data_IF_464295747589
#
_entry.id   IF_464295747589
#
_cell.length_a   1.000
_cell.length_b   1.000
_cell.length_c   1.000
_cell.angle_alpha   90.00
_cell.angle_beta   90.00
_cell.angle_gamma   90.00
#
_symmetry.space_group_name_H-M   'P 1'
#
loop_
_entity.id
_entity.type
_entity.pdbx_description
1 polymer ?
#
# COMPACT_ATOMS: atom_id res chain seq x y z
N UNK A 1 25.14 -47.15 6.31
CA UNK A 1 24.80 -47.01 7.71
C UNK A 1 23.33 -46.14 7.36
N UNK A 2 22.16 -46.59 7.23
CA UNK A 2 20.84 -45.85 6.77
C UNK A 2 20.42 -45.32 8.39
N UNK A 3 20.12 -44.38 8.51
CA UNK A 3 19.41 -43.44 9.80
C UNK A 3 17.66 -43.75 8.65
N UNK A 4 16.71 -44.42 9.26
CA UNK A 4 15.42 -43.98 9.16
C UNK A 4 15.17 -42.87 9.86
N UNK A 5 14.20 -42.11 9.23
CA UNK A 5 13.28 -41.13 10.36
C UNK A 5 11.95 -41.53 10.49
N UNK A 6 11.59 -42.23 11.59
CA UNK A 6 10.54 -42.98 11.39
C UNK A 6 9.52 -41.48 12.53
N UNK A 7 8.68 -41.32 11.98
CA UNK A 7 7.81 -39.82 12.50
C UNK A 7 6.57 -39.03 12.02
N UNK A 8 6.41 -39.94 11.22
CA UNK A 8 4.66 -39.77 10.57
C UNK A 8 3.60 -39.68 11.92
N UNK A 9 3.46 -39.02 12.35
CA UNK A 9 2.36 -37.89 13.15
C UNK A 9 1.02 -38.43 12.18
N UNK A 10 0.20 -39.07 12.63
CA UNK A 10 -1.34 -39.37 11.87
C UNK A 10 -2.18 -37.99 11.90
N UNK A 11 -2.75 -37.27 10.86
CA UNK A 11 -4.21 -36.64 10.82
C UNK A 11 -5.15 -37.07 11.70
N UNK A 12 -5.57 -36.61 12.40
CA UNK A 12 -6.68 -37.33 13.42
C UNK A 12 -7.77 -36.66 12.75
N UNK A 13 -8.93 -37.28 12.74
CA UNK A 13 -10.40 -37.36 12.27
C UNK A 13 -10.63 -36.18 12.27
N UNK A 14 -11.06 -35.43 10.79
CA UNK A 14 -11.55 -34.37 10.16
C UNK A 14 -13.07 -34.19 10.91
N UNK A 15 -13.38 -33.07 11.96
CA UNK A 15 -14.15 -32.29 12.40
C UNK A 15 -14.52 -31.23 11.37
N UNK A 16 -16.03 -31.79 10.71
CA UNK A 16 -16.38 -30.89 9.70
C UNK A 16 -16.68 -29.79 9.89
N UNK A 17 -15.86 -28.46 10.07
CA UNK A 17 -16.61 -27.26 9.69
C UNK A 17 -17.29 -27.05 8.58
N UNK A 18 -18.71 -26.49 8.90
CA UNK A 18 -19.29 -26.60 7.82
C UNK A 18 -18.62 -24.77 7.03
N UNK A 19 -18.12 -25.16 5.88
CA UNK A 19 -17.77 -23.57 5.17
C UNK A 19 -18.60 -23.17 4.43
N UNK A 20 -19.80 -23.13 4.64
CA UNK A 20 -20.59 -22.33 3.96
C UNK A 20 -19.98 -21.16 3.26
N UNK A 21 -18.71 -21.12 2.17
CA UNK A 21 -18.62 -20.04 1.66
C UNK A 21 -19.82 -19.38 0.37
N UNK A 22 -20.30 -19.03 0.86
CA UNK A 22 -21.60 -17.80 0.09
C UNK A 22 -20.87 -16.35 0.67
N UNK A 23 -19.95 -15.69 0.08
CA UNK A 23 -19.39 -14.61 0.06
C UNK A 23 -20.60 -13.33 -0.48
N UNK A 24 -21.16 -12.95 0.64
CA UNK A 24 -22.09 -11.75 0.93
C UNK A 24 -21.07 -10.89 1.60
N UNK A 25 -21.07 -9.96 0.49
CA UNK A 25 -20.13 -8.61 1.21
C UNK A 25 -20.64 -8.58 2.90
N UNK A 26 -19.65 -8.63 3.27
CA UNK A 26 -19.98 -8.34 4.55
C UNK A 26 -19.82 -7.23 5.06
N UNK A 27 -21.50 -6.65 5.02
CA UNK A 27 -21.18 -5.39 5.64
C UNK A 27 -21.54 -4.98 7.09
N UNK A 28 -20.32 -4.88 7.66
CA UNK A 28 -19.91 -4.70 9.05
C UNK A 28 -20.60 -3.25 9.46
N UNK A 29 -21.28 -2.34 9.90
CA UNK A 29 -21.46 -1.16 10.06
C UNK A 29 -20.08 -0.76 10.57
N UNK A 30 -19.77 0.42 9.82
CA UNK A 30 -18.81 1.31 10.26
C UNK A 30 -18.68 1.65 11.60
N UNK A 31 -19.73 1.85 12.31
CA UNK A 31 -19.41 1.92 13.96
C UNK A 31 -18.79 0.77 14.35
N UNK A 32 -18.69 -0.56 14.35
CA UNK A 32 -18.22 -1.69 14.80
C UNK A 32 -17.04 -1.76 14.14
N UNK A 33 -17.17 -1.12 12.84
CA UNK A 33 -15.17 -1.45 12.42
C UNK A 33 -14.47 -0.68 13.33
N UNK A 34 -14.72 0.00 13.60
CA UNK A 34 -13.58 1.10 14.41
C UNK A 34 -13.75 0.43 15.84
N UNK A 35 -14.28 -0.25 16.60
CA UNK A 35 -14.22 -0.23 17.75
C UNK A 35 -13.14 -0.96 18.73
N UNK A 36 -12.23 -0.86 19.18
CA UNK A 36 -11.30 -1.43 19.93
C UNK A 36 -11.16 -2.47 19.94
N UNK A 37 -12.38 -3.00 20.86
CA UNK A 37 -12.60 -4.59 20.92
C UNK A 37 -12.16 -5.27 19.97
N UNK A 38 -12.95 -5.31 18.61
CA UNK A 38 -12.38 -5.43 17.60
C UNK A 38 -11.33 -6.14 17.22
N UNK A 39 -10.35 -5.84 17.80
CA UNK A 39 -8.96 -6.07 17.45
C UNK A 39 -8.22 -6.50 18.89
N UNK A 40 -8.67 -6.71 19.92
CA UNK A 40 -7.93 -7.18 21.00
C UNK A 40 -7.03 -8.97 20.89
N UNK A 41 -7.16 -9.35 19.76
CA UNK A 41 -7.13 -10.71 19.62
C UNK A 41 -5.46 -10.45 18.76
N UNK A 42 -5.35 -9.03 18.25
CA UNK A 42 -4.41 -8.91 17.33
C UNK A 42 -3.73 -8.34 18.45
N UNK A 43 -3.67 -7.81 19.33
CA UNK A 43 -2.99 -7.56 20.77
C UNK A 43 -1.89 -8.28 21.30
N UNK A 44 -2.59 -9.42 21.02
CA UNK A 44 -1.98 -10.72 22.09
C UNK A 44 -0.51 -10.76 21.68
N UNK A 45 0.46 -11.21 22.76
CA UNK A 45 1.75 -11.91 22.21
C UNK A 45 1.82 -12.90 21.00
N UNK A 46 3.13 -12.76 20.35
CA UNK A 46 3.26 -12.95 18.70
C UNK A 46 2.25 -14.80 18.77
N UNK A 47 3.18 -15.09 20.03
CA UNK A 47 2.67 -17.07 19.90
C UNK A 47 0.85 -17.01 19.74
N UNK A 48 0.00 -15.18 20.01
CA UNK A 48 -0.95 -15.99 20.28
C UNK A 48 -1.96 -15.26 19.76
N UNK A 49 -1.27 -14.00 18.90
CA UNK A 49 -2.12 -12.81 18.23
C UNK A 49 -2.60 -13.15 17.11
N UNK A 50 -3.93 -13.00 17.24
CA UNK A 50 -4.56 -12.94 15.73
C UNK A 50 -4.37 -12.29 14.48
N UNK A 51 -4.81 -12.65 13.28
CA UNK A 51 -4.60 -11.20 12.23
C UNK A 51 -5.65 -10.63 12.29
N UNK A 52 -6.06 -9.55 11.72
CA UNK A 52 -6.75 -8.32 11.39
C UNK A 52 -7.91 -9.26 10.94
N UNK A 53 -9.09 -8.36 11.75
CA UNK A 53 -10.38 -8.79 11.12
C UNK A 53 -10.21 -8.77 9.30
N UNK A 54 -11.36 -9.45 8.80
CA UNK A 54 -11.46 -9.43 7.46
C UNK A 54 -11.76 -8.33 6.89
N UNK A 55 -12.76 -7.12 7.08
CA UNK A 55 -13.11 -6.01 6.70
C UNK A 55 -11.58 -5.42 6.93
N UNK A 56 -10.85 -5.23 7.34
CA UNK A 56 -9.52 -4.55 7.29
C UNK A 56 -8.36 -4.61 5.68
N UNK A 57 -9.20 -5.41 5.12
CA UNK A 57 -8.26 -6.23 4.00
C UNK A 57 -9.67 -5.48 2.62
N UNK A 58 -10.22 -5.40 2.78
CA UNK A 58 -11.43 -5.74 1.74
C UNK A 58 -12.77 -4.34 1.79
N UNK A 59 -12.58 -3.54 2.94
CA UNK A 59 -13.50 -2.68 3.07
C UNK A 59 -12.84 -1.53 2.28
N UNK A 60 -13.63 -0.75 1.95
CA UNK A 60 -13.48 0.92 0.97
C UNK A 60 -13.46 1.59 2.51
N UNK A 61 -14.27 1.77 3.39
CA UNK A 61 -14.32 2.91 4.19
C UNK A 61 -13.07 2.11 5.05
N UNK A 62 -12.60 0.90 5.32
CA UNK A 62 -11.31 0.78 6.30
C UNK A 62 -9.98 1.61 5.46
N UNK A 63 -10.03 0.74 4.75
CA UNK A 63 -9.20 2.10 2.94
C UNK A 63 -8.89 3.72 3.58
N UNK A 64 -9.83 4.01 3.39
CA UNK A 64 -10.13 5.61 3.35
C UNK A 64 -9.81 6.14 4.83
N UNK A 65 -9.43 5.07 5.91
CA UNK A 65 -9.50 5.65 7.14
C UNK A 65 -7.64 5.43 7.16
N UNK A 66 -7.30 4.20 6.44
CA UNK A 66 -6.01 4.26 6.49
C UNK A 66 -5.11 5.16 5.99
N UNK A 67 -5.81 5.64 4.32
CA UNK A 67 -4.97 7.13 3.56
C UNK A 67 -5.29 8.10 4.56
N UNK A 68 -6.29 8.03 4.91
CA UNK A 68 -6.45 9.65 6.20
C UNK A 68 -5.62 9.72 7.48
N UNK A 69 -5.45 8.73 7.84
CA UNK A 69 -4.63 8.61 9.54
C UNK A 69 -3.31 7.82 9.27
N UNK A 70 -2.87 7.60 8.38
CA UNK A 70 -1.22 6.87 8.35
C UNK A 70 -1.15 7.37 6.81
N UNK A 71 -0.96 7.16 5.87
CA UNK A 71 -0.42 7.09 4.26
C UNK A 71 -0.50 8.69 4.45
N UNK A 72 -1.40 9.58 4.85
CA UNK A 72 -1.04 11.16 4.25
C UNK A 72 -0.42 11.57 5.45
N UNK A 73 -0.20 10.97 6.62
CA UNK A 73 0.74 11.58 7.63
C UNK A 73 1.72 11.34 7.93
N UNK A 74 2.32 10.37 7.29
CA UNK A 74 3.82 9.68 7.75
C UNK A 74 5.00 9.67 6.43
N UNK A 75 6.16 9.45 6.73
CA UNK A 75 7.10 9.63 5.49
C UNK A 75 6.61 7.51 4.92
N UNK A 76 6.46 7.73 3.33
CA UNK A 76 6.24 6.77 2.79
C UNK A 76 7.64 7.07 1.96
N UNK A 77 8.27 5.33 2.17
CA UNK A 77 8.91 4.79 0.91
C UNK A 77 8.64 4.85 -0.47
N UNK A 78 9.11 5.58 -1.65
CA UNK A 78 8.44 5.74 -2.75
C UNK A 78 9.83 5.48 -4.03
N UNK A 79 10.78 5.60 -3.50
CA UNK A 79 11.90 5.02 -4.54
C UNK A 79 13.62 5.30 -3.62
N UNK A 80 14.46 5.09 -4.55
CA UNK A 80 16.40 4.74 -4.47
C UNK A 80 16.21 6.57 -5.25
N UNK A 81 17.50 7.04 -4.92
CA UNK A 81 18.34 8.18 -5.59
C UNK A 81 18.61 7.48 -6.76
N UNK A 82 19.39 6.50 -7.00
CA UNK A 82 19.77 5.60 -7.91
C UNK A 82 19.30 5.43 -9.00
N UNK A 83 17.94 5.62 -9.12
CA UNK A 83 16.99 5.19 -10.11
C UNK A 83 17.04 6.61 -11.20
N UNK A 84 17.26 7.93 -10.63
CA UNK A 84 17.57 9.19 -11.20
C UNK A 84 18.89 9.71 -11.07
N UNK A 85 20.04 9.16 -11.38
CA UNK A 85 21.44 9.53 -11.23
C UNK A 85 21.93 10.65 -11.69
N UNK A 86 21.13 11.47 -12.98
CA UNK A 86 21.60 12.70 -13.39
C UNK A 86 21.13 13.82 -13.58
N UNK A 87 21.48 14.74 -13.44
CA UNK A 87 19.91 15.89 -13.90
C UNK A 87 19.43 16.16 -14.62
N UNK A 88 17.96 16.27 -14.90
CA UNK A 88 16.91 15.55 -15.69
C UNK A 88 16.36 14.07 -15.56
N UNK A 89 17.00 13.79 -15.03
CA UNK A 89 16.29 12.23 -14.73
C UNK A 89 15.31 12.31 -13.98
N UNK A 90 13.72 11.57 -14.58
CA UNK A 90 12.67 11.36 -13.07
C UNK A 90 12.12 10.21 -13.67
N UNK A 91 10.74 9.60 -12.32
CA UNK A 91 10.06 8.94 -12.58
C UNK A 91 8.67 9.26 -11.94
N UNK A 92 7.59 9.21 -12.54
CA UNK A 92 6.30 9.61 -12.33
C UNK A 92 5.19 8.31 -11.49
N UNK A 93 5.04 8.31 -10.36
CA UNK A 93 4.12 7.10 -9.68
C UNK A 93 2.87 7.78 -9.33
N UNK A 94 2.02 6.89 -9.27
CA UNK A 94 0.91 7.36 -8.22
C UNK A 94 0.35 6.46 -6.96
N UNK A 95 0.75 7.47 -5.75
CA UNK A 95 0.86 6.70 -4.43
C UNK A 95 -0.58 7.25 -3.68
N UNK A 96 -1.43 6.16 -3.47
CA UNK A 96 -2.37 6.16 -2.85
C UNK A 96 -3.51 7.29 -3.29
N UNK A 97 -3.88 7.30 -4.81
CA UNK A 97 -4.46 8.50 -5.23
C UNK A 97 -3.70 9.69 -5.84
N UNK A 98 -2.69 9.90 -5.51
CA UNK A 98 -1.91 11.20 -5.45
C UNK A 98 -0.55 10.98 -7.03
N UNK A 99 -0.81 11.58 -7.61
CA UNK A 99 0.16 11.45 -9.03
C UNK A 99 1.40 12.27 -8.70
N UNK A 100 2.53 11.53 -8.56
CA UNK A 100 4.11 12.62 -7.66
C UNK A 100 5.15 12.43 -8.94
N UNK A 101 5.80 13.23 -9.21
CA UNK A 101 7.10 13.24 -10.03
C UNK A 101 8.42 13.28 -9.08
N UNK A 102 9.01 12.12 -9.14
CA UNK A 102 10.93 12.57 -8.97
C UNK A 102 11.26 12.90 -9.70
N UNK A 103 12.24 13.78 -9.25
CA UNK A 103 13.30 14.53 -10.20
C UNK A 103 14.57 14.76 -9.81
N UNK A 104 15.66 14.66 -10.38
CA UNK A 104 17.61 15.18 -10.19
C UNK A 104 17.35 16.28 -10.46
N UNK A 105 17.25 17.59 -9.56
CA UNK A 105 17.45 18.90 -10.20
C UNK A 105 18.58 19.31 -10.80
N UNK A 106 19.29 20.44 -11.23
CA UNK A 106 20.47 20.74 -11.33
C UNK A 106 20.93 21.07 -10.98
N UNK A 107 20.66 21.37 -9.29
CA UNK A 107 21.19 20.99 -8.22
C UNK A 107 21.92 20.18 -7.56
N UNK A 108 21.60 19.10 -8.09
CA UNK A 108 22.28 17.87 -8.11
C UNK A 108 20.83 17.11 -6.49
N UNK A 109 20.20 17.54 -6.40
CA UNK A 109 19.04 17.67 -5.14
C UNK A 109 18.30 16.41 -6.15
N UNK A 110 17.24 15.74 -5.06
CA UNK A 110 15.89 15.02 -5.16
C UNK A 110 15.20 15.62 -5.04
N UNK A 111 14.28 16.40 -6.16
CA UNK A 111 12.85 16.63 -5.48
C UNK A 111 11.49 15.80 -6.21
N UNK A 112 10.28 16.22 -5.30
CA UNK A 112 9.33 14.98 -5.16
C UNK A 112 8.06 16.61 -5.41
N UNK A 113 7.39 16.55 -6.85
CA UNK A 113 6.88 17.36 -7.08
C UNK A 113 4.83 16.61 -7.13
N UNK A 114 4.07 17.28 -6.67
CA UNK A 114 2.96 17.03 -7.42
C UNK A 114 2.71 16.91 -8.83
N UNK A 115 2.38 15.78 -9.27
CA UNK A 115 2.46 15.63 -10.88
C UNK A 115 0.63 16.30 -11.31
N UNK A 116 1.08 17.34 -11.04
CA UNK A 116 -0.40 18.40 -11.38
C UNK A 116 -0.12 19.55 -11.57
N UNK A 117 -0.33 20.29 -13.25
CA UNK A 117 -0.21 21.59 -13.22
C UNK A 117 -0.86 22.57 -12.59
N UNK A 118 -0.26 23.47 -12.32
CA UNK A 118 -0.89 24.46 -11.36
C UNK A 118 -1.80 25.24 -12.19
N UNK A 119 -1.59 25.34 -13.47
CA UNK A 119 -2.98 26.04 -14.02
C UNK A 119 -4.38 25.42 -13.96
N UNK A 120 -4.28 24.01 -14.60
CA UNK A 120 -6.19 23.52 -14.35
C UNK A 120 -5.39 22.17 -14.37
N UNK A 121 -4.86 21.07 -13.66
CA UNK A 121 -4.02 20.13 -12.85
C UNK A 121 -3.95 18.88 -13.76
N UNK A 122 -3.86 19.22 -15.11
CA UNK A 122 -3.60 18.47 -16.02
C UNK A 122 -2.06 17.65 -15.67
N UNK A 123 -1.77 16.45 -15.85
CA UNK A 123 -0.76 15.59 -15.73
C UNK A 123 0.16 15.81 -16.59
N UNK A 124 1.45 16.11 -15.83
CA UNK A 124 2.52 16.84 -16.77
C UNK A 124 3.10 15.73 -17.51
N UNK A 125 3.76 14.86 -16.86
CA UNK A 125 4.39 13.53 -17.19
C UNK A 125 3.83 12.16 -17.19
N UNK A 126 4.12 11.12 -17.68
CA UNK A 126 4.14 9.55 -17.23
C UNK A 126 5.04 8.73 -17.61
N UNK A 127 5.27 7.87 -16.42
CA UNK A 127 6.50 6.74 -17.02
C UNK A 127 8.31 7.47 -16.30
N UNK A 128 9.08 7.41 -16.98
CA UNK A 128 10.13 8.05 -16.98
C UNK A 128 11.17 8.43 -17.99
N UNK A 129 11.76 9.01 -17.68
CA UNK A 129 12.87 9.51 -18.69
C UNK A 129 13.65 10.83 -18.18
N UNK A 130 14.49 11.40 -19.11
CA UNK A 130 15.09 12.82 -18.39
C UNK A 130 14.49 13.89 -19.74
N UNK A 131 14.18 15.30 -18.96
CA UNK A 131 14.01 16.67 -19.45
C UNK A 131 14.92 17.45 -18.95
N UNK A 132 14.60 18.85 -19.46
CA UNK A 132 15.27 20.11 -18.85
C UNK A 132 14.26 20.71 -18.52
N UNK A 133 13.23 20.75 -18.54
CA UNK A 133 11.91 21.00 -18.35
C UNK A 133 10.35 20.90 -18.42
N UNK A 134 9.78 20.23 -17.28
CA UNK A 134 8.13 19.83 -17.53
C UNK A 134 7.43 21.19 -18.03
N UNK A 135 6.92 20.65 -19.49
CA UNK A 135 5.87 21.66 -20.15
C UNK A 135 4.56 21.18 -19.95
N UNK A 136 3.65 21.91 -19.83
CA UNK A 136 2.07 21.40 -19.30
C UNK A 136 2.05 20.93 -20.98
N UNK A 137 1.03 19.58 -21.19
CA UNK A 137 0.88 19.31 -22.49
C UNK A 137 -0.59 19.82 -23.24
N UNK A 138 -1.02 20.74 -22.00
CA UNK A 138 -2.46 21.56 -22.29
C UNK A 138 -2.29 22.58 -22.82
N UNK A 139 -1.05 23.77 -22.18
CA UNK A 139 -1.07 25.19 -22.87
C UNK A 139 0.43 25.08 -22.94
N UNK A 140 1.12 24.39 -22.69
CA UNK A 140 2.77 25.19 -22.55
C UNK A 140 3.01 25.58 -20.92
#
# INVERSE_FOLDING_TARGET
MQTRYSGVTECGPNSAANHNMKGSPMSVATDAMFDPTSYDGVRLPLEDAETLPPWCYTSEAYYRAEVEHMFMKVWDFLGRADRIPNPGDFYAVKHVGVPIIFVRGNDGEVHAYSNSCRHRGTRLVEGEGNCKAFVCPYHG
#
